data_IF_794813996180
#
_entry.id   IF_794813996180
#
_cell.length_a   1.000
_cell.length_b   1.000
_cell.length_c   1.000
_cell.angle_alpha   90.00
_cell.angle_beta   90.00
_cell.angle_gamma   90.00
#
_symmetry.space_group_name_H-M   'P 1'
#
loop_
_entity.id
_entity.type
_entity.pdbx_description
1 polymer ?
#
# COMPACT_ATOMS: atom_id res chain seq x y z
N UNK A 1 -27.70 -47.83 5.99
CA UNK A 1 -26.47 -47.28 4.62
C UNK A 1 -26.04 -45.87 5.37
N UNK A 2 -25.27 -45.61 6.11
CA UNK A 2 -24.83 -44.63 6.59
C UNK A 2 -23.78 -44.55 7.38
N UNK A 3 -22.29 -45.48 7.30
CA UNK A 3 -20.87 -45.66 7.24
C UNK A 3 -19.74 -45.34 6.42
N UNK A 4 -20.15 -44.95 5.18
CA UNK A 4 -19.41 -44.92 4.35
C UNK A 4 -18.97 -43.19 3.97
N UNK A 5 -19.71 -42.28 4.29
CA UNK A 5 -19.58 -41.25 3.67
C UNK A 5 -19.08 -40.66 5.09
N UNK A 6 -19.20 -41.47 6.29
CA UNK A 6 -18.28 -40.62 7.35
C UNK A 6 -16.73 -41.23 7.19
N UNK A 7 -16.65 -42.43 6.98
CA UNK A 7 -15.26 -43.05 6.81
C UNK A 7 -14.18 -42.16 5.30
N UNK A 8 -15.43 -42.02 4.49
CA UNK A 8 -14.73 -40.94 3.24
C UNK A 8 -14.13 -39.92 3.95
N UNK A 9 -15.14 -39.03 4.51
CA UNK A 9 -14.20 -38.08 5.23
C UNK A 9 -13.58 -37.74 6.15
N UNK A 10 -13.16 -38.45 6.80
CA UNK A 10 -11.90 -39.22 7.89
C UNK A 10 -10.51 -39.66 7.23
N UNK A 11 -10.96 -40.53 6.03
CA UNK A 11 -9.93 -40.61 5.28
C UNK A 11 -9.06 -39.50 4.30
N UNK A 12 -10.50 -38.61 4.26
CA UNK A 12 -10.13 -36.81 3.44
C UNK A 12 -9.19 -36.63 4.67
N UNK A 13 -9.79 -36.23 5.81
CA UNK A 13 -9.24 -35.16 6.80
C UNK A 13 -7.74 -35.77 7.44
N UNK A 14 -7.40 -37.18 7.71
CA UNK A 14 -6.17 -38.16 7.49
C UNK A 14 -5.32 -37.53 6.50
N UNK A 15 -5.41 -37.47 5.34
CA UNK A 15 -5.03 -37.40 4.06
C UNK A 15 -4.54 -35.61 4.19
N UNK A 16 -5.42 -35.04 4.00
CA UNK A 16 -5.01 -33.15 4.46
C UNK A 16 -4.15 -33.01 5.39
N UNK A 17 -3.97 -33.50 6.69
CA UNK A 17 -3.51 -33.18 7.78
C UNK A 17 -2.19 -34.39 7.68
N UNK A 18 -1.90 -35.14 6.98
CA UNK A 18 -0.61 -35.88 6.66
C UNK A 18 0.22 -35.27 5.60
N UNK A 19 -0.86 -34.63 4.60
CA UNK A 19 0.10 -34.04 3.38
C UNK A 19 0.16 -32.60 4.68
N UNK A 20 -0.35 -31.83 5.05
CA UNK A 20 -0.14 -30.71 5.86
C UNK A 20 1.43 -30.58 6.69
N UNK A 21 1.54 -31.78 7.51
CA UNK A 21 2.35 -32.38 8.40
C UNK A 21 3.28 -32.47 7.89
N UNK A 22 3.46 -33.37 6.41
CA UNK A 22 4.72 -33.68 5.16
C UNK A 22 5.22 -32.21 4.71
N UNK A 23 4.20 -31.03 4.17
CA UNK A 23 4.62 -29.96 3.89
C UNK A 23 5.38 -29.31 4.86
N UNK A 24 4.73 -29.21 6.56
CA UNK A 24 5.68 -28.23 7.04
C UNK A 24 6.83 -28.90 7.71
N UNK A 25 6.92 -30.38 7.30
CA UNK A 25 8.20 -31.01 7.90
C UNK A 25 9.58 -30.86 6.93
N UNK A 26 9.00 -30.48 5.72
CA UNK A 26 9.72 -30.26 4.58
C UNK A 26 10.00 -28.89 4.19
N UNK A 27 9.25 -27.85 4.86
CA UNK A 27 9.24 -26.08 5.28
C UNK A 27 10.54 -26.33 5.92
N UNK A 28 10.16 -27.03 7.42
CA UNK A 28 10.90 -26.92 8.62
C UNK A 28 12.19 -27.03 8.37
N UNK A 29 12.58 -28.57 7.45
CA UNK A 29 13.75 -29.17 7.01
C UNK A 29 14.80 -28.20 5.88
N UNK A 30 13.73 -27.20 5.36
CA UNK A 30 14.72 -26.44 4.28
C UNK A 30 14.71 -25.36 4.83
N UNK A 31 13.87 -24.64 5.45
CA UNK A 31 14.44 -23.94 6.71
C UNK A 31 15.56 -24.05 7.51
N UNK A 32 15.89 -25.07 8.24
CA UNK A 32 16.97 -25.94 8.87
C UNK A 32 18.27 -25.86 7.85
N UNK A 33 18.00 -26.39 6.78
CA UNK A 33 18.93 -26.47 5.75
C UNK A 33 19.78 -25.15 5.63
N UNK A 34 18.55 -24.08 5.15
CA UNK A 34 19.42 -22.81 5.05
C UNK A 34 20.23 -21.82 6.05
N UNK A 35 19.63 -22.44 7.19
CA UNK A 35 20.10 -21.95 8.44
C UNK A 35 21.39 -22.70 9.07
N UNK A 36 21.17 -23.72 8.08
CA UNK A 36 22.91 -24.67 8.50
C UNK A 36 23.50 -24.53 7.59
N UNK A 37 23.50 -23.90 6.35
CA UNK A 37 24.10 -23.88 4.90
C UNK A 37 24.90 -22.13 5.47
N UNK A 38 24.13 -21.34 5.71
CA UNK A 38 24.39 -20.41 6.26
C UNK A 38 25.00 -19.79 7.65
N UNK A 39 26.73 -20.30 7.53
CA UNK A 39 27.36 -20.31 9.15
C UNK A 39 27.09 -18.67 9.63
N UNK A 40 26.74 -19.08 10.61
CA UNK A 40 26.22 -18.14 11.84
C UNK A 40 26.89 -16.93 11.71
N UNK A 41 28.36 -16.70 11.73
CA UNK A 41 29.10 -15.86 11.65
C UNK A 41 28.74 -14.74 10.13
N UNK A 42 28.55 -15.30 9.08
CA UNK A 42 28.04 -14.32 7.81
C UNK A 42 26.57 -14.20 8.04
N UNK A 43 25.93 -14.98 8.84
CA UNK A 43 24.27 -14.42 8.49
C UNK A 43 24.26 -13.38 9.62
N UNK A 44 24.63 -13.01 10.98
CA UNK A 44 24.96 -11.80 12.04
C UNK A 44 25.92 -10.82 10.86
N UNK A 45 27.02 -10.94 10.01
CA UNK A 45 27.33 -9.55 9.99
C UNK A 45 26.69 -9.21 8.57
N UNK A 46 26.01 -10.05 7.88
CA UNK A 46 25.09 -9.56 6.59
C UNK A 46 23.88 -8.97 7.63
N UNK A 47 23.11 -9.89 8.82
CA UNK A 47 22.06 -8.54 9.38
C UNK A 47 22.34 -7.37 10.16
N UNK A 48 23.54 -7.37 10.53
CA UNK A 48 24.33 -6.37 11.08
C UNK A 48 23.86 -4.58 9.96
N UNK A 49 25.01 -5.86 8.66
CA UNK A 49 24.79 -4.07 7.43
C UNK A 49 23.24 -4.14 7.22
N UNK A 50 22.74 -5.12 7.10
CA UNK A 50 21.25 -4.50 6.93
C UNK A 50 20.25 -3.71 8.00
N UNK A 51 20.57 -4.13 9.19
CA UNK A 51 20.05 -3.51 10.47
C UNK A 51 20.77 -1.89 10.12
N UNK A 52 21.55 -1.38 9.86
CA UNK A 52 22.89 -0.37 9.72
C UNK A 52 22.44 0.26 8.71
N UNK A 53 21.68 -0.14 7.17
CA UNK A 53 21.35 0.36 6.35
C UNK A 53 19.94 0.65 6.44
N UNK A 54 18.66 -0.21 7.22
CA UNK A 54 17.73 0.38 7.43
C UNK A 54 17.66 1.71 8.70
N UNK A 55 18.74 1.55 9.45
CA UNK A 55 18.98 2.84 10.20
C UNK A 55 18.99 4.08 9.67
N UNK A 56 20.09 4.42 8.61
CA UNK A 56 20.10 4.96 8.01
C UNK A 56 18.81 5.53 6.55
N UNK A 57 18.66 4.66 6.09
CA UNK A 57 17.34 5.09 5.99
C UNK A 57 15.93 5.10 6.04
N UNK A 58 15.98 4.93 7.72
CA UNK A 58 15.14 5.45 8.58
C UNK A 58 15.24 7.08 8.77
N UNK A 59 16.35 7.24 8.98
CA UNK A 59 16.65 8.55 9.78
C UNK A 59 17.10 9.44 8.54
N UNK A 60 16.99 9.10 7.27
CA UNK A 60 16.78 9.94 6.06
C UNK A 60 15.36 10.06 6.16
N UNK A 61 14.35 9.11 5.79
CA UNK A 61 13.18 9.63 5.44
C UNK A 61 12.58 9.99 6.87
N UNK A 62 12.85 10.00 8.07
CA UNK A 62 12.19 11.15 9.01
C UNK A 62 12.66 12.23 8.80
N UNK A 63 14.10 12.63 8.48
CA UNK A 63 14.79 13.93 8.05
C UNK A 63 13.87 14.63 6.93
N UNK A 64 13.16 13.94 5.81
CA UNK A 64 12.75 14.61 4.87
C UNK A 64 11.26 14.70 5.54
N UNK A 65 10.90 13.87 6.20
CA UNK A 65 9.54 14.09 6.18
C UNK A 65 8.93 15.17 7.08
N UNK A 66 10.26 15.53 8.15
CA UNK A 66 10.15 16.62 9.41
C UNK A 66 10.64 18.44 8.41
N UNK A 67 11.16 18.34 7.39
CA UNK A 67 11.88 19.33 6.29
C UNK A 67 10.62 19.78 5.91
N UNK A 68 9.62 20.80 6.38
CA UNK A 68 8.81 21.77 5.49
C UNK A 68 8.79 22.86 5.83
N UNK A 69 10.62 23.42 5.46
CA UNK A 69 10.80 24.94 5.79
C UNK A 69 11.45 25.19 4.65
N UNK A 70 12.47 24.18 3.94
CA UNK A 70 13.20 24.53 2.70
C UNK A 70 12.42 24.99 1.55
N UNK A 71 12.99 26.12 0.67
CA UNK A 71 12.49 25.97 -0.44
C UNK A 71 12.33 25.30 -1.65
N UNK A 72 11.24 25.64 -1.93
CA UNK A 72 10.83 24.37 -3.08
C UNK A 72 11.58 24.81 -4.46
N UNK A 73 12.23 23.55 -5.26
CA UNK A 73 12.91 23.06 -6.54
C UNK A 73 11.63 23.87 -6.81
N UNK A 74 11.71 24.60 -8.43
CA UNK A 74 10.48 24.69 -9.67
C UNK A 74 9.85 23.29 -9.55
N UNK A 75 8.36 23.56 -9.35
CA UNK A 75 8.01 22.26 -8.91
C UNK A 75 7.07 22.32 -10.12
N UNK A 76 7.45 20.86 -10.68
CA UNK A 76 6.76 20.30 -12.21
C UNK A 76 5.02 20.26 -11.55
N UNK A 77 4.39 21.28 -11.57
CA UNK A 77 2.60 20.71 -11.18
C UNK A 77 2.02 19.76 -12.27
N UNK A 78 2.51 20.00 -13.38
CA UNK A 78 1.83 19.26 -13.76
C UNK A 78 2.30 17.58 -13.88
N UNK A 79 3.52 17.42 -13.57
CA UNK A 79 3.95 16.05 -13.28
C UNK A 79 4.06 15.25 -11.83
N UNK A 80 3.77 16.70 -10.84
CA UNK A 80 2.87 16.46 -9.54
C UNK A 80 1.42 15.85 -10.27
N UNK A 81 1.04 16.84 -10.61
CA UNK A 81 -1.00 16.29 -10.76
C UNK A 81 -1.01 15.01 -11.25
N UNK A 82 -0.40 14.98 -12.85
CA UNK A 82 -0.23 13.04 -13.47
C UNK A 82 0.07 12.20 -12.06
N UNK A 83 1.15 12.25 -11.19
CA UNK A 83 1.33 11.13 -10.63
C UNK A 83 0.14 11.21 -9.85
N UNK A 84 0.10 12.48 -8.53
CA UNK A 84 -1.18 11.90 -7.61
C UNK A 84 -2.80 11.96 -8.06
N UNK A 85 -2.91 12.19 -9.45
CA UNK A 85 -3.98 11.76 -10.16
C UNK A 85 -4.03 10.11 -9.82
N UNK A 86 -3.02 9.30 -10.84
CA UNK A 86 -2.79 8.12 -11.34
C UNK A 86 -3.18 7.29 -9.37
N UNK A 87 -2.55 7.94 -8.51
CA UNK A 87 -2.77 7.15 -7.08
C UNK A 87 -4.27 7.25 -6.76
N UNK A 88 -4.79 8.59 -6.93
CA UNK A 88 -5.99 8.55 -6.60
C UNK A 88 -7.08 7.46 -7.87
N UNK A 89 -6.91 7.30 -9.00
CA UNK A 89 -7.34 5.97 -9.47
C UNK A 89 -6.86 4.91 -8.94
N UNK A 90 -6.06 4.72 -8.74
CA UNK A 90 -5.78 3.26 -7.86
C UNK A 90 -5.81 3.12 -6.74
N UNK A 91 -6.23 4.30 -5.70
CA UNK A 91 -7.41 4.01 -4.59
C UNK A 91 -8.64 3.86 -4.83
N UNK A 92 -9.06 4.38 -5.96
CA UNK A 92 -10.41 4.08 -6.47
C UNK A 92 -10.46 2.76 -6.82
N UNK A 93 -9.74 2.14 -7.69
CA UNK A 93 -9.62 0.77 -8.14
C UNK A 93 -9.50 -0.14 -6.95
N UNK A 94 -9.30 0.21 -5.56
CA UNK A 94 -9.14 -0.45 -4.19
C UNK A 94 -10.28 -0.48 -3.89
N UNK A 95 -10.59 0.87 -4.14
CA UNK A 95 -12.37 1.10 -3.09
C UNK A 95 -13.14 0.05 -3.85
N UNK A 96 -12.86 0.32 -5.42
CA UNK A 96 -14.23 -0.79 -5.84
C UNK A 96 -14.05 -2.10 -5.57
N UNK A 97 -12.19 -2.52 -5.95
CA UNK A 97 -12.11 -4.01 -5.85
C UNK A 97 -12.80 -4.06 -4.06
N UNK A 98 -13.05 -3.44 -3.13
CA UNK A 98 -13.39 -4.03 -2.01
C UNK A 98 -14.87 -4.14 -1.58
N UNK A 99 -15.80 -3.28 -2.60
CA UNK A 99 -17.05 -3.06 -2.66
C UNK A 99 -17.47 -4.97 -2.98
N UNK A 100 -16.88 -4.81 -4.60
CA UNK A 100 -16.56 -6.28 -5.27
C UNK A 100 -16.70 -7.49 -4.20
N UNK A 101 -15.41 -7.03 -3.62
CA UNK A 101 -14.64 -8.29 -2.50
C UNK A 101 -15.36 -8.76 -1.57
N UNK A 102 -16.40 -7.73 -0.75
CA UNK A 102 -17.42 -8.06 0.29
C UNK A 102 -18.54 -8.41 -0.70
N UNK A 103 -18.96 -8.95 -1.06
CA UNK A 103 -20.09 -9.36 -2.07
C UNK A 103 -19.98 -10.60 -2.50
N UNK A 104 -18.56 -10.51 -3.60
CA UNK A 104 -18.56 -11.55 -4.41
C UNK A 104 -17.97 -12.71 -3.39
N UNK A 105 -16.46 -12.66 -2.88
CA UNK A 105 -15.80 -13.65 -2.06
C UNK A 105 -16.82 -14.46 -0.92
N UNK A 106 -17.04 -13.82 0.22
CA UNK A 106 -17.83 -15.08 0.65
C UNK A 106 -18.40 -16.22 0.43
N UNK A 107 -19.89 -15.51 -0.24
CA UNK A 107 -20.20 -16.79 -1.14
C UNK A 107 -19.59 -17.58 -2.48
N UNK A 108 -18.72 -17.04 -2.92
CA UNK A 108 -18.47 -18.07 -3.64
C UNK A 108 -16.89 -19.14 -3.34
N UNK A 109 -15.64 -17.98 -2.56
CA UNK A 109 -14.69 -18.94 -2.34
C UNK A 109 -14.30 -18.76 -0.50
N UNK A 110 -15.57 -18.28 0.59
CA UNK A 110 -15.38 -18.43 1.86
C UNK A 110 -14.94 -19.55 2.13
N UNK A 111 -15.34 -20.74 1.25
CA UNK A 111 -14.84 -22.07 2.18
C UNK A 111 -13.43 -22.66 1.58
N UNK A 112 -12.86 -22.14 0.69
CA UNK A 112 -11.18 -22.45 0.31
C UNK A 112 -10.69 -21.31 0.73
N UNK A 113 -10.87 -19.82 0.89
CA UNK A 113 -9.66 -19.29 1.57
C UNK A 113 -10.11 -18.48 3.06
N UNK A 114 -9.68 -18.78 4.12
CA UNK A 114 -9.65 -18.33 5.33
C UNK A 114 -9.57 -16.71 5.12
N UNK A 115 -10.09 -15.71 6.29
CA UNK A 115 -9.83 -14.25 6.27
C UNK A 115 -8.87 -14.07 6.78
N UNK A 116 -7.63 -15.06 7.35
CA UNK A 116 -6.29 -14.91 8.28
C UNK A 116 -5.54 -15.19 6.78
N UNK A 117 -5.78 -15.78 5.68
CA UNK A 117 -4.95 -15.82 4.50
C UNK A 117 -5.38 -15.30 3.65
N UNK A 118 -6.14 -14.19 3.12
CA UNK A 118 -6.75 -13.27 2.64
C UNK A 118 -5.86 -12.36 3.63
N UNK A 119 -6.05 -11.82 4.40
CA UNK A 119 -4.85 -10.78 5.16
C UNK A 119 -3.99 -10.80 5.01
N UNK A 120 -3.01 -12.03 4.99
CA UNK A 120 -2.17 -12.53 5.19
C UNK A 120 -1.68 -12.29 3.08
N UNK A 121 -2.76 -12.08 2.14
CA UNK A 121 -2.03 -11.91 0.78
C UNK A 121 -2.22 -10.47 0.71
N UNK A 122 -3.53 -9.86 1.39
CA UNK A 122 -3.13 -8.16 1.46
C UNK A 122 -2.51 -7.47 1.42
N UNK A 123 -2.07 -7.84 2.66
CA UNK A 123 -0.97 -6.76 3.62
C UNK A 123 0.19 -7.16 3.67
N UNK A 124 1.01 -8.42 2.95
CA UNK A 124 2.12 -9.03 3.16
C UNK A 124 2.73 -9.42 1.75
N UNK A 125 1.93 -10.42 1.10
CA UNK A 125 2.36 -10.91 -0.06
C UNK A 125 2.12 -9.82 -1.38
N UNK A 126 0.59 -9.21 -1.63
CA UNK A 126 0.84 -8.14 -2.40
C UNK A 126 1.91 -6.99 -2.55
N UNK A 127 2.11 -6.37 -1.04
CA UNK A 127 3.25 -5.04 -1.13
C UNK A 127 4.69 -5.75 -1.82
N UNK A 128 4.73 -6.93 -1.09
CA UNK A 128 6.01 -7.69 -1.76
C UNK A 128 5.75 -7.93 -2.94
N UNK A 129 5.09 -8.30 -3.46
CA UNK A 129 5.08 -8.83 -5.38
C UNK A 129 5.05 -6.99 -5.69
N UNK A 130 4.22 -6.40 -5.40
CA UNK A 130 4.29 -4.81 -5.86
C UNK A 130 6.15 -4.57 -6.09
N UNK A 131 6.58 -4.33 -4.47
CA UNK A 131 7.67 -3.98 -4.19
C UNK A 131 9.14 -4.77 -5.34
N UNK A 132 9.03 -5.97 -5.77
CA UNK A 132 9.51 -6.89 -6.48
C UNK A 132 9.08 -6.45 -7.83
N UNK A 133 8.38 -6.32 -8.52
CA UNK A 133 7.87 -5.85 -9.57
C UNK A 133 8.00 -4.77 -9.90
N UNK A 134 8.04 -3.08 -9.16
CA UNK A 134 8.58 -2.35 -9.60
C UNK A 134 10.02 -1.80 -9.51
N UNK A 135 11.01 -2.97 -9.03
CA UNK A 135 12.52 -3.28 -9.36
C UNK A 135 12.78 -3.85 -10.50
N UNK A 136 11.98 -4.53 -11.40
CA UNK A 136 12.47 -5.31 -12.38
C UNK A 136 13.41 -4.07 -13.27
N UNK A 137 14.26 -3.96 -13.69
CA UNK A 137 14.15 -3.26 -14.94
C UNK A 137 13.86 -3.23 -15.99
N UNK A 138 13.38 -2.15 -16.70
CA UNK A 138 12.46 -2.22 -17.94
C UNK A 138 12.86 -0.86 -18.54
N UNK A 139 12.68 -1.02 -19.83
CA UNK A 139 13.41 0.20 -20.47
C UNK A 139 12.28 1.43 -20.38
N UNK A 140 12.58 2.90 -20.53
CA UNK A 140 12.14 3.80 -20.11
C UNK A 140 11.41 4.28 -21.06
N UNK A 141 10.35 3.72 -21.50
CA UNK A 141 9.45 3.83 -22.75
C UNK A 141 8.13 4.13 -22.19
N UNK A 142 7.18 4.50 -23.02
CA UNK A 142 5.87 4.94 -22.73
C UNK A 142 5.00 4.03 -22.38
N UNK A 143 5.08 2.77 -22.91
CA UNK A 143 4.42 1.68 -23.03
C UNK A 143 4.69 1.03 -21.79
N UNK A 144 5.91 1.10 -21.53
CA UNK A 144 6.37 0.18 -20.09
C UNK A 144 6.26 0.91 -19.12
N UNK A 145 5.90 2.69 -18.45
CA UNK A 145 5.30 3.21 -18.40
C UNK A 145 4.03 3.20 -17.77
N UNK A 146 3.33 3.02 -19.29
CA UNK A 146 1.86 2.49 -19.05
C UNK A 146 1.56 0.89 -17.89
N UNK A 147 2.00 0.20 -18.85
CA UNK A 147 2.14 -1.26 -18.28
C UNK A 147 2.19 -1.22 -16.79
N UNK A 148 3.57 -0.50 -16.50
CA UNK A 148 3.71 -0.35 -14.85
C UNK A 148 2.77 0.41 -14.18
N UNK A 149 1.86 1.64 -14.72
CA UNK A 149 0.77 1.89 -13.80
C UNK A 149 -0.61 0.93 -14.13
N UNK A 150 -0.89 0.29 -15.38
CA UNK A 150 -2.20 -0.78 -15.19
C UNK A 150 -1.79 -2.02 -14.39
N UNK A 151 -0.35 -2.07 -14.15
CA UNK A 151 -0.03 -3.19 -12.76
C UNK A 151 -0.58 -2.76 -11.29
N UNK A 152 -0.05 -1.52 -11.49
CA UNK A 152 0.14 -0.91 -10.13
C UNK A 152 -1.35 -0.94 -9.97
N UNK A 153 -2.60 -0.45 -10.82
CA UNK A 153 -3.87 -0.38 -10.45
C UNK A 153 -4.13 -1.71 -10.25
N UNK A 154 -4.19 -2.99 -10.41
CA UNK A 154 -4.38 -4.21 -10.62
C UNK A 154 -4.08 -4.37 -9.33
N UNK A 155 -2.89 -4.58 -9.22
CA UNK A 155 -2.46 -4.77 -7.39
C UNK A 155 -3.49 -4.42 -6.90
N UNK A 156 -3.58 -2.51 -6.76
CA UNK A 156 -4.76 -2.01 -5.67
C UNK A 156 -5.75 -2.66 -5.61
N UNK A 157 -6.69 -3.29 -7.13
CA UNK A 157 -7.88 -3.40 -7.14
C UNK A 157 -8.08 -4.80 -6.69
N UNK A 158 -7.26 -5.77 -6.27
CA UNK A 158 -7.05 -7.43 -5.93
C UNK A 158 -6.77 -7.01 -4.05
N UNK A 159 -6.10 -5.98 -4.00
CA UNK A 159 -5.56 -5.53 -2.02
C UNK A 159 -6.81 -5.10 -2.10
N UNK A 160 -8.03 -4.21 -2.64
CA UNK A 160 -8.91 -3.60 -2.45
C UNK A 160 -9.82 -5.53 -1.97
N UNK A 161 -9.91 -5.92 -3.21
CA UNK A 161 -11.08 -7.18 -3.38
C UNK A 161 -10.55 -7.57 -2.09
N UNK A 162 -9.38 -8.41 -2.01
CA UNK A 162 -8.90 -9.01 -0.47
C UNK A 162 -9.35 -8.04 0.74
N UNK A 163 -9.30 -6.91 0.63
CA UNK A 163 -9.83 -6.17 1.72
C UNK A 163 -11.05 -6.35 2.26
N UNK A 164 -11.81 -6.36 1.09
CA UNK A 164 -13.50 -6.35 0.93
C UNK A 164 -13.90 -7.48 1.79
N UNK A 165 -13.50 -8.52 1.42
CA UNK A 165 -13.54 -10.21 1.48
C UNK A 165 -13.38 -9.99 3.58
N UNK A 166 -11.96 -9.61 3.84
CA UNK A 166 -11.25 -9.40 5.05
C UNK A 166 -12.45 -8.97 6.30
N UNK A 167 -13.48 -7.92 5.45
CA UNK A 167 -14.31 -7.18 6.43
C UNK A 167 -15.58 -7.18 6.15
N UNK A 168 -16.07 -8.18 5.19
CA UNK A 168 -17.64 -8.79 4.83
C UNK A 168 -18.46 -8.98 5.72
N UNK A 169 -17.92 -9.88 6.85
CA UNK A 169 -18.41 -10.37 8.10
C UNK A 169 -18.05 -9.33 9.59
N UNK A 170 -17.24 -8.22 9.33
CA UNK A 170 -17.41 -7.12 10.34
C UNK A 170 -18.12 -6.34 10.16
N UNK A 171 -19.03 -6.04 11.65
CA UNK A 171 -19.84 -4.79 11.72
C UNK A 171 -19.25 -3.52 11.98
N UNK A 172 -18.87 -2.79 10.92
CA UNK A 172 -17.56 -1.73 10.96
C UNK A 172 -18.84 -0.60 10.95
N UNK A 173 -18.58 0.23 11.92
CA UNK A 173 -19.14 1.89 12.44
C UNK A 173 -19.26 2.52 11.25
N UNK A 174 -20.01 2.42 10.81
CA UNK A 174 -19.99 3.93 9.69
C UNK A 174 -19.66 3.50 8.47
N UNK A 175 -19.41 4.21 7.60
CA UNK A 175 -18.75 4.42 6.05
C UNK A 175 -17.34 5.01 5.73
N UNK A 176 -16.41 4.23 5.22
CA UNK A 176 -15.23 4.92 5.78
C UNK A 176 -14.88 5.90 4.26
N UNK A 177 -14.12 7.10 4.80
CA UNK A 177 -13.75 8.28 3.77
C UNK A 177 -13.04 7.68 2.53
N UNK A 178 -13.26 8.38 1.29
CA UNK A 178 -12.90 7.82 0.19
C UNK A 178 -11.36 8.29 0.16
N UNK A 179 -10.42 7.20 0.09
CA UNK A 179 -9.01 7.54 0.41
C UNK A 179 -8.30 8.49 -0.96
N UNK A 180 -9.00 8.28 -2.18
CA UNK A 180 -8.37 9.22 -3.22
C UNK A 180 -8.63 10.70 -3.23
N UNK A 181 -9.33 11.07 -2.05
CA UNK A 181 -9.51 12.74 -2.06
C UNK A 181 -8.30 13.06 -1.26
N UNK A 182 -7.55 12.78 -0.76
CA UNK A 182 -6.20 13.42 -0.62
C UNK A 182 -4.99 13.30 -1.92
N UNK A 183 -4.73 12.25 -2.45
CA UNK A 183 -4.13 12.40 -3.10
C UNK A 183 -4.98 13.32 -4.48
N UNK A 184 -6.01 13.16 -5.00
CA UNK A 184 -7.00 14.26 -5.82
C UNK A 184 -6.44 15.44 -5.30
N UNK A 185 -6.33 15.82 -3.96
CA UNK A 185 -5.69 17.20 -3.15
C UNK A 185 -4.91 17.71 -3.43
N UNK A 186 -3.53 17.26 -3.47
CA UNK A 186 -1.58 16.80 -3.80
C UNK A 186 -2.14 16.95 -5.62
N UNK A 187 -2.90 16.31 -6.01
CA UNK A 187 -2.23 16.94 -7.36
C UNK A 187 -3.17 18.31 -7.93
N UNK A 188 -4.42 18.42 -7.38
CA UNK A 188 -4.97 19.54 -8.31
C UNK A 188 -4.93 20.80 -7.58
N UNK A 189 -4.70 21.24 -6.52
CA UNK A 189 -4.24 22.07 -5.97
C UNK A 189 -3.15 23.07 -6.16
N UNK A 190 -2.23 22.78 -6.17
CA UNK A 190 -1.04 22.93 -6.63
C UNK A 190 -0.93 23.29 -8.33
N UNK A 191 -1.74 22.47 -8.65
CA UNK A 191 -1.50 22.59 -10.34
C UNK A 191 -2.56 24.32 -10.53
N UNK A 192 -3.82 24.50 -9.85
CA UNK A 192 -4.68 25.25 -9.89
C UNK A 192 -4.45 26.49 -9.24
N UNK A 193 -3.40 26.46 -8.12
CA UNK A 193 -2.25 27.31 -7.06
C UNK A 193 -1.43 27.29 -7.33
N UNK A 194 -0.59 27.22 -8.41
CA UNK A 194 0.79 27.31 -8.67
C UNK A 194 1.65 29.25 -7.95
N UNK A 195 0.35 30.18 -8.23
CA UNK A 195 0.96 31.06 -8.51
C UNK A 195 0.70 31.38 -7.34
N UNK A 196 -0.27 31.49 -6.09
CA UNK A 196 -0.18 30.96 -4.85
C UNK A 196 1.17 30.33 -3.92
N UNK A 197 1.30 29.15 -4.35
CA UNK A 197 1.68 28.39 -3.45
C UNK A 197 3.67 28.88 -4.13
N UNK A 198 4.12 29.38 -4.93
CA UNK A 198 4.88 29.89 -5.91
C UNK A 198 6.23 28.62 -4.96
N UNK A 199 7.41 29.24 -5.01
CA UNK A 199 8.00 28.04 -3.59
C UNK A 199 8.03 28.27 -2.71
N UNK A 200 6.86 28.12 -1.83
CA UNK A 200 6.88 28.26 -0.67
C UNK A 200 6.85 27.05 -0.90
N UNK A 201 6.94 25.43 0.54
CA UNK A 201 7.09 24.60 1.07
C UNK A 201 5.93 24.42 1.69
N UNK A 202 5.99 25.30 2.62
CA UNK A 202 4.75 25.14 4.10
C UNK A 202 3.04 25.80 2.86
N UNK A 203 2.95 26.55 2.02
CA UNK A 203 1.99 26.59 1.73
C UNK A 203 1.58 25.37 1.21
N UNK A 204 2.42 24.94 -0.27
CA UNK A 204 2.46 23.44 -0.98
C UNK A 204 1.73 22.63 0.59
N UNK A 205 2.23 22.32 1.55
CA UNK A 205 1.82 21.70 2.57
C UNK A 205 0.38 22.01 2.71
N UNK A 206 0.25 23.24 3.74
CA UNK A 206 -0.79 23.51 3.82
C UNK A 206 -2.43 23.40 3.26
N UNK A 207 -2.19 24.02 2.06
CA UNK A 207 -3.18 24.07 1.34
C UNK A 207 -3.34 22.14 0.37
N UNK A 208 -2.51 21.65 0.07
CA UNK A 208 -3.21 20.41 -0.33
C UNK A 208 -3.40 19.33 1.07
N UNK A 209 -2.87 19.58 2.17
CA UNK A 209 -3.34 18.09 3.27
C UNK A 209 -4.24 19.02 3.56
N UNK A 210 -4.15 20.27 4.40
CA UNK A 210 -5.46 21.32 4.73
C UNK A 210 -6.65 21.04 3.83
N UNK A 211 -6.43 21.28 2.51
CA UNK A 211 -7.54 21.21 1.26
C UNK A 211 -7.97 20.03 1.19
N UNK A 212 -7.66 18.69 1.41
CA UNK A 212 -7.67 17.17 1.16
C UNK A 212 -8.31 17.20 2.48
N UNK A 213 -8.18 17.77 3.65
CA UNK A 213 -8.93 17.44 5.09
C UNK A 213 -9.98 18.46 5.07
N UNK A 214 -10.69 19.33 4.59
CA UNK A 214 -11.55 19.77 4.33
C UNK A 214 -12.38 19.30 3.38
N UNK A 215 -12.07 18.30 1.92
CA UNK A 215 -12.92 17.75 1.66
C UNK A 215 -13.42 16.81 1.92
N UNK A 216 -12.48 16.03 2.63
CA UNK A 216 -12.90 14.33 3.22
C UNK A 216 -13.87 15.26 4.64
N UNK A 217 -13.98 16.17 5.58
CA UNK A 217 -14.51 17.07 6.29
C UNK A 217 -16.08 17.27 5.57
N UNK A 218 -16.16 17.75 4.79
CA UNK A 218 -17.22 17.96 3.44
C UNK A 218 -18.14 17.05 3.14
N UNK A 219 -17.27 15.87 2.77
CA UNK A 219 -17.54 14.57 2.27
C UNK A 219 -18.64 14.08 3.53
N UNK A 220 -17.99 14.36 4.74
CA UNK A 220 -18.12 13.39 6.36
C UNK A 220 -19.68 13.91 6.71
N UNK A 221 -19.61 15.00 6.80
CA UNK A 221 -20.81 16.07 6.99
C UNK A 221 -21.81 15.27 5.63
N UNK A 222 -21.97 14.73 4.64
CA UNK A 222 -23.17 14.28 3.95
C UNK A 222 -23.23 12.89 4.27
N UNK A 223 -22.31 11.82 4.62
CA UNK A 223 -22.13 10.66 4.24
C UNK A 223 -22.71 10.34 5.85
N UNK A 224 -21.94 10.53 7.24
CA UNK A 224 -21.87 10.68 8.83
C UNK A 224 -20.63 10.41 8.85
N UNK A 225 -20.48 11.70 10.21
CA UNK A 225 -19.09 11.95 10.65
C UNK A 225 -19.15 11.37 12.02
N UNK A 226 -18.39 10.24 11.51
CA UNK A 226 -17.96 9.56 12.92
C UNK A 226 -16.93 9.25 13.63
N UNK A 227 -16.59 8.67 14.30
CA UNK A 227 -15.06 8.85 15.37
C UNK A 227 -13.89 8.14 14.68
N UNK A 228 -14.53 6.54 13.83
CA UNK A 228 -13.57 5.98 12.61
C UNK A 228 -13.56 6.96 11.76
N UNK A 229 -14.24 7.57 10.72
CA UNK A 229 -14.15 8.69 9.89
C UNK A 229 -13.10 9.28 9.67
N UNK A 230 -13.12 10.37 11.24
CA UNK A 230 -12.47 11.11 11.32
C UNK A 230 -10.98 11.05 11.60
N UNK A 231 -10.46 9.53 12.22
CA UNK A 231 -9.40 9.11 12.42
C UNK A 231 -9.24 8.28 11.05
N UNK A 232 -9.28 7.76 10.18
CA UNK A 232 -9.21 7.55 8.81
C UNK A 232 -8.68 8.57 8.07
N UNK A 233 -9.42 9.39 7.78
CA UNK A 233 -9.33 10.97 7.31
C UNK A 233 -7.66 11.82 7.87
N UNK A 234 -7.50 11.09 8.73
CA UNK A 234 -6.62 11.79 9.96
C UNK A 234 -5.29 10.76 9.28
N UNK A 235 -5.15 9.95 9.14
CA UNK A 235 -4.60 8.83 8.70
C UNK A 235 -4.17 8.97 7.62
N UNK A 236 -5.40 9.30 6.59
CA UNK A 236 -4.96 9.87 5.17
C UNK A 236 -4.23 11.06 5.28
N UNK A 237 -4.53 12.04 5.64
CA UNK A 237 -3.72 13.41 5.70
C UNK A 237 -2.12 12.73 6.19
N UNK A 238 -2.06 12.17 7.01
CA UNK A 238 -0.79 11.58 7.60
C UNK A 238 0.18 11.41 6.44
N UNK A 239 -0.63 10.32 5.86
CA UNK A 239 0.01 9.35 4.44
C UNK A 239 0.01 10.35 3.37
N UNK A 240 -0.75 11.35 3.40
CA UNK A 240 -0.69 11.93 2.36
C UNK A 240 0.25 13.00 2.36
N UNK A 241 0.68 13.47 3.33
CA UNK A 241 1.78 14.60 3.97
C UNK A 241 3.14 13.74 3.85
N UNK A 242 2.98 12.54 4.21
CA UNK A 242 4.46 11.92 4.42
C UNK A 242 4.77 11.24 2.70
N UNK A 243 4.26 11.07 1.66
CA UNK A 243 4.13 10.79 0.71
C UNK A 243 4.53 12.29 -0.59
N UNK A 244 3.70 13.42 -0.44
CA UNK A 244 4.39 14.46 -0.63
C UNK A 244 5.71 14.93 -0.33
N UNK A 245 6.10 14.92 0.83
CA UNK A 245 7.35 15.08 1.52
C UNK A 245 8.65 14.10 0.86
N UNK A 246 8.23 13.16 0.27
CA UNK A 246 9.11 12.24 -0.36
C UNK A 246 9.18 12.33 -1.43
N UNK A 247 8.26 12.98 -1.92
CA UNK A 247 8.00 13.26 -3.57
C UNK A 247 9.05 14.92 -3.78
N UNK A 248 9.09 15.63 -2.84
CA UNK A 248 9.97 16.98 -2.78
C UNK A 248 11.20 16.64 -3.14
N UNK A 249 11.13 15.71 -2.10
CA UNK A 249 13.01 15.69 -1.67
C UNK A 249 13.58 14.57 -2.88
N UNK A 250 12.81 13.97 -3.37
CA UNK A 250 13.24 13.27 -5.00
C UNK A 250 13.70 13.95 -5.64
N UNK A 251 12.19 15.07 -6.27
CA UNK A 251 13.00 15.90 -6.98
C UNK A 251 13.89 16.80 -6.72
N UNK A 252 14.24 17.40 -5.84
CA UNK A 252 15.24 17.77 -5.15
C UNK A 252 16.37 17.42 -5.44
N UNK A 253 16.75 15.82 -4.91
CA UNK A 253 18.30 14.95 -5.64
C UNK A 253 18.31 14.88 -6.96
N UNK A 254 17.18 14.77 -7.88
CA UNK A 254 17.93 14.50 -9.36
C UNK A 254 18.02 16.07 -9.99
N UNK A 255 17.47 16.65 -9.16
CA UNK A 255 18.12 18.15 -10.04
C UNK A 255 19.34 18.73 -9.09
N UNK A 256 19.82 17.96 -8.21
CA UNK A 256 21.44 18.22 -7.44
C UNK A 256 22.28 17.19 -8.59
N UNK A 257 21.95 16.55 -8.94
CA UNK A 257 22.43 15.28 -9.41
C UNK A 257 22.59 15.62 -10.92
N UNK A 258 21.39 16.28 -11.24
CA UNK A 258 22.16 16.93 -12.78
C UNK A 258 22.83 18.13 -12.76
N UNK A 259 23.48 19.31 -11.47
CA UNK A 259 23.99 20.10 -11.76
C UNK A 259 25.65 19.81 -11.46
N UNK A 260 26.11 18.25 -10.97
CA UNK A 260 27.21 18.03 -10.30
C UNK A 260 27.56 16.19 -11.19
#
# INVERSE_FOLDING_TARGET
MSSGALDTIIELASQYKSEFETTFYELKKRAAILSKSTGKEKTFDHFVAIHEKLKKHRDEIIATIRDTQTALPELDTTKLMSTFAWMAVVLLGSSLGAIFGGIVLPPLIGFFLMTSDAALMAYVILPLATYYFLQLPMESSLQNDLLRRHVLFTFGAVEGFLTGYIFANKDLIGTPPIAALTPVAIGIIPHLGSSVIGQDRSKLIWLTIGGGFILHLSLGTIIELSLPYLLLTALYGLIGFAILQLYVSNVQKEFVSFLF
#
